data_IF_854572106300
#
_entry.id   IF_854572106300
#
_cell.length_a   1.000
_cell.length_b   1.000
_cell.length_c   1.000
_cell.angle_alpha   90.00
_cell.angle_beta   90.00
_cell.angle_gamma   90.00
#
_symmetry.space_group_name_H-M   'P 1'
#
loop_
_entity.id
_entity.type
_entity.pdbx_description
1 polymer ?
#
# COMPACT_ATOMS: atom_id res chain seq x y z
N UNK A 1 -15.92 -1.11 -10.53
CA UNK A 1 -14.92 -0.59 -9.68
C UNK A 1 -13.75 -1.40 -9.45
N UNK A 2 -13.08 -2.21 -10.50
CA UNK A 2 -12.49 -3.02 -11.06
C UNK A 2 -11.25 -2.91 -11.55
N UNK A 3 -11.45 -2.13 -12.22
CA UNK A 3 -10.18 -1.71 -13.64
C UNK A 3 -8.88 -1.39 -12.36
N UNK A 4 -9.37 -0.71 -12.03
CA UNK A 4 -8.13 0.25 -11.00
C UNK A 4 -7.54 -0.93 -9.84
N UNK A 5 -8.14 -1.83 -9.55
CA UNK A 5 -7.62 -2.78 -9.04
C UNK A 5 -6.72 -4.23 -9.78
N UNK A 6 -7.10 -3.92 -11.19
CA UNK A 6 -5.88 -4.67 -12.44
C UNK A 6 -4.94 -3.57 -12.48
N UNK A 7 -4.90 -2.14 -12.54
CA UNK A 7 -4.07 -1.52 -12.89
C UNK A 7 -2.76 -1.30 -12.10
N UNK A 8 -3.20 -1.79 -10.78
CA UNK A 8 -2.07 -1.58 -9.70
C UNK A 8 -1.60 -3.05 -9.60
N UNK A 9 -2.48 -4.13 -10.01
CA UNK A 9 -1.86 -5.37 -10.08
C UNK A 9 -0.65 -5.61 -10.75
N UNK A 10 -1.16 -4.73 -12.35
CA UNK A 10 -0.21 -4.64 -13.57
C UNK A 10 0.82 -3.53 -13.06
N UNK A 11 0.64 -2.65 -12.23
CA UNK A 11 1.94 -2.05 -12.19
C UNK A 11 2.70 -2.78 -11.20
N UNK A 12 2.51 -3.09 -10.12
CA UNK A 12 3.23 -3.92 -8.72
C UNK A 12 4.15 -5.47 -9.89
N UNK A 13 3.07 -5.87 -10.96
CA UNK A 13 3.85 -7.18 -12.03
C UNK A 13 4.91 -6.27 -12.52
N UNK A 14 4.76 -4.82 -13.42
CA UNK A 14 6.14 -4.37 -14.44
C UNK A 14 6.96 -3.91 -13.37
N UNK A 15 6.57 -3.30 -12.25
CA UNK A 15 7.93 -2.87 -11.50
C UNK A 15 8.53 -4.06 -10.78
N UNK A 16 7.76 -5.06 -10.41
CA UNK A 16 8.48 -6.43 -10.28
C UNK A 16 9.58 -6.95 -11.12
N UNK A 17 9.38 -6.52 -12.62
CA UNK A 17 9.87 -7.14 -13.75
C UNK A 17 10.87 -6.25 -14.19
N UNK A 18 10.65 -4.90 -13.98
CA UNK A 18 11.35 -4.49 -14.15
C UNK A 18 12.76 -4.07 -13.61
N UNK A 19 12.22 -4.13 -12.38
CA UNK A 19 13.41 -3.77 -11.17
C UNK A 19 14.01 -5.35 -11.01
N UNK A 20 13.79 -6.49 -11.32
CA UNK A 20 13.85 -7.69 -10.91
C UNK A 20 13.91 -7.84 -9.74
N UNK A 21 12.59 -8.15 -9.01
CA UNK A 21 12.67 -7.18 -7.20
C UNK A 21 11.69 -8.31 -6.75
N UNK A 22 11.67 -8.93 -5.86
CA UNK A 22 10.33 -9.73 -5.10
C UNK A 22 9.12 -8.37 -5.20
N UNK A 23 7.90 -9.27 -4.66
CA UNK A 23 6.85 -8.84 -4.42
C UNK A 23 6.97 -7.54 -3.65
N UNK A 24 7.59 -7.67 -2.46
CA UNK A 24 7.05 -6.65 -1.24
C UNK A 24 8.42 -5.51 -1.75
N UNK A 25 9.35 -5.49 -2.39
CA UNK A 25 9.99 -4.80 -3.10
C UNK A 25 9.57 -3.50 -3.87
N UNK A 26 8.87 -4.57 -4.77
CA UNK A 26 8.41 -3.84 -5.77
C UNK A 26 7.26 -3.16 -5.17
N UNK A 27 6.59 -3.27 -4.40
CA UNK A 27 5.68 -2.48 -3.84
C UNK A 27 6.58 -1.24 -2.44
N UNK A 28 7.85 -1.60 -2.06
CA UNK A 28 8.66 -0.46 -1.74
C UNK A 28 9.37 0.39 -2.44
N UNK A 29 9.51 0.46 -3.87
CA UNK A 29 9.86 1.06 -4.92
C UNK A 29 8.67 2.40 -5.35
N UNK A 30 7.28 1.44 -5.43
CA UNK A 30 5.81 2.22 -6.29
C UNK A 30 5.56 3.13 -5.07
N UNK A 31 5.92 2.83 -4.02
CA UNK A 31 5.16 3.74 -2.14
C UNK A 31 6.32 4.81 -1.91
N UNK A 32 7.65 4.25 -2.53
CA UNK A 32 8.56 5.78 -2.65
C UNK A 32 8.12 7.18 -3.23
N UNK A 33 6.78 6.30 -3.91
CA UNK A 33 6.71 8.06 -4.71
C UNK A 33 4.97 7.97 -3.63
N UNK A 34 5.15 9.77 -3.47
CA UNK A 34 4.22 10.39 -2.02
C UNK A 34 2.93 10.52 -2.97
N UNK A 35 2.28 10.71 -4.10
CA UNK A 35 1.35 10.47 -4.80
C UNK A 35 0.88 9.38 -4.94
N UNK A 36 1.21 8.21 -5.14
CA UNK A 36 1.04 6.77 -5.20
C UNK A 36 0.90 6.50 -3.65
N UNK A 37 1.40 6.72 -2.66
CA UNK A 37 0.80 6.40 -1.48
C UNK A 37 -0.59 7.73 -1.08
N UNK A 38 -0.53 8.38 -1.38
CA UNK A 38 -1.72 9.64 -1.09
C UNK A 38 -3.02 8.36 -1.81
N UNK A 39 -2.87 7.62 -3.53
CA UNK A 39 -3.87 7.05 -3.88
C UNK A 39 -4.10 6.12 -3.35
N UNK A 40 -3.25 5.56 -2.52
CA UNK A 40 -3.66 3.92 -1.91
C UNK A 40 -4.12 4.00 -0.84
N UNK A 41 -3.76 5.20 0.06
CA UNK A 41 -4.48 5.59 1.23
C UNK A 41 -5.88 6.13 0.93
N UNK A 42 -6.11 7.14 -0.09
CA UNK A 42 -7.75 6.85 -0.17
C UNK A 42 -8.03 5.55 -0.70
N UNK A 43 -7.52 5.06 -1.52
CA UNK A 43 -8.13 3.79 -2.00
C UNK A 43 -8.55 2.63 -0.90
N UNK A 44 -7.57 2.40 0.04
CA UNK A 44 -7.61 1.64 1.75
C UNK A 44 -8.85 2.30 2.40
N UNK A 45 -9.14 2.95 2.15
CA UNK A 45 -10.24 4.06 2.79
C UNK A 45 -11.61 4.01 2.49
N UNK A 46 -11.66 3.91 1.10
CA UNK A 46 -12.89 3.45 0.13
C UNK A 46 -13.51 2.23 -0.08
N UNK A 47 -12.59 1.56 -0.34
CA UNK A 47 -12.67 0.36 -1.19
C UNK A 47 -12.16 -1.35 0.09
N UNK A 48 -13.66 -1.97 0.37
CA UNK A 48 -13.42 -2.52 0.93
C UNK A 48 -12.64 -3.69 1.14
N UNK A 49 -12.46 -4.11 -0.12
CA UNK A 49 -11.10 -5.41 -0.48
C UNK A 49 -9.65 -4.41 -0.40
N UNK A 50 -9.36 -2.96 -0.50
CA UNK A 50 -8.20 -2.50 -0.12
C UNK A 50 -7.93 -2.00 1.20
N UNK A 51 -9.48 -1.93 2.00
CA UNK A 51 -9.08 -1.98 2.99
C UNK A 51 -8.86 -3.48 4.31
N UNK A 52 -9.51 -4.71 3.73
CA UNK A 52 -9.25 -5.93 4.28
C UNK A 52 -7.77 -6.06 3.91
N UNK A 53 -6.85 -5.97 2.68
CA UNK A 53 -5.28 -6.01 2.24
C UNK A 53 -4.70 -5.08 3.48
N UNK A 54 -5.31 -4.30 4.10
CA UNK A 54 -4.32 -2.97 4.63
C UNK A 54 -4.48 -3.77 6.46
N UNK A 55 -5.54 -4.36 6.51
CA UNK A 55 -5.80 -5.09 8.23
C UNK A 55 -5.09 -6.50 7.90
N UNK A 56 -5.43 -7.07 7.28
CA UNK A 56 -4.01 -7.78 7.40
C UNK A 56 -2.65 -7.94 6.82
N UNK A 57 -2.20 -7.06 6.03
CA UNK A 57 -0.75 -6.49 6.51
C UNK A 57 -0.17 -6.32 7.43
N UNK A 58 -1.30 -5.39 8.61
CA UNK A 58 -1.10 -4.34 9.70
C UNK A 58 -1.41 -5.80 10.82
N UNK A 59 -2.14 -6.59 10.71
CA UNK A 59 -2.29 -8.00 11.49
C UNK A 59 -0.65 -9.04 11.53
N UNK A 60 -0.22 -8.99 10.25
CA UNK A 60 0.77 -9.88 10.15
C UNK A 60 1.84 -9.57 10.14
N UNK A 61 2.27 -8.57 9.81
CA UNK A 61 3.77 -7.65 9.98
C UNK A 61 3.44 -6.22 11.27
N UNK A 62 2.47 -6.64 11.94
CA UNK A 62 2.82 -5.81 13.03
C UNK A 62 3.44 -4.18 13.01
N UNK A 63 4.19 -4.11 13.72
CA UNK A 63 5.28 -3.26 14.03
C UNK A 63 6.07 -2.83 12.15
N UNK A 64 6.02 -3.66 11.52
CA UNK A 64 6.42 -3.63 10.24
C UNK A 64 6.02 -3.29 8.83
N UNK A 65 4.68 -2.82 9.65
CA UNK A 65 3.44 -2.47 8.64
C UNK A 65 3.54 -1.41 8.34
N UNK A 66 3.48 -0.99 6.80
CA UNK A 66 3.65 0.07 5.92
C UNK A 66 2.36 1.10 6.60
N UNK A 67 1.46 0.47 6.85
CA UNK A 67 -0.13 0.53 7.41
C UNK A 67 -0.26 1.12 9.01
N UNK A 68 -0.95 1.95 9.61
CA UNK A 68 -1.23 2.73 10.68
C UNK A 68 -2.37 2.77 10.66
N UNK A 69 -3.18 2.58 11.64
CA UNK A 69 -4.89 3.03 12.01
C UNK A 69 -4.52 3.89 12.86
N UNK A 70 -5.60 4.88 12.06
CA UNK A 70 -5.74 6.02 12.64
C UNK A 70 -7.09 6.36 12.83
N UNK A 71 -7.66 6.26 14.10
CA UNK A 71 -8.90 6.21 14.42
C UNK A 71 -9.50 5.44 13.59
N UNK A 72 -10.90 5.59 12.85
CA UNK A 72 -11.45 4.76 11.66
C UNK A 72 -10.81 4.82 10.17
N UNK A 73 -9.89 5.51 10.25
CA UNK A 73 -8.90 5.64 9.28
C UNK A 73 -7.79 4.97 9.23
N UNK A 74 -7.35 4.39 7.62
CA UNK A 74 -6.10 3.59 7.53
C UNK A 74 -5.30 4.76 7.04
N UNK A 75 -3.63 4.83 7.35
CA UNK A 75 -2.81 5.75 7.01
C UNK A 75 -1.51 5.63 6.83
N UNK A 76 -1.12 5.70 5.41
CA UNK A 76 0.81 5.07 6.00
C UNK A 76 1.70 5.07 7.35
N UNK A 77 2.37 4.76 7.42
CA UNK A 77 3.15 5.01 8.47
C UNK A 77 4.29 5.45 8.02
N UNK A 78 4.56 7.20 8.40
CA UNK A 78 5.61 8.25 8.11
C UNK A 78 6.57 7.48 8.45
N UNK A 79 7.66 7.65 7.68
CA UNK A 79 9.49 6.74 7.40
C UNK A 79 9.92 7.91 8.59
N UNK A 80 9.51 8.95 8.91
CA UNK A 80 10.15 10.21 9.02
C UNK A 80 9.62 10.57 10.83
N UNK A 81 8.89 9.74 11.59
CA UNK A 81 8.73 9.67 12.93
C UNK A 81 8.06 11.04 13.21
N UNK A 82 7.63 11.83 12.39
CA UNK A 82 6.87 12.91 12.71
C UNK A 82 5.35 12.52 12.65
N UNK A 83 4.33 13.88 13.64
CA UNK A 83 2.78 13.07 14.15
C UNK A 83 1.97 13.59 12.81
#
# INVERSE_FOLDING_TARGET
MDDENRDFIELVKRTREKFNVSVEEAHNLIFADEEMRRLVAWRVNHDGACRKQALWDMRHKGDRSRFIRDGESIRFRRSDGQP
#
